data_IF_130662035039
#
_entry.id   IF_130662035039
#
_cell.length_a   1.000
_cell.length_b   1.000
_cell.length_c   1.000
_cell.angle_alpha   90.00
_cell.angle_beta   90.00
_cell.angle_gamma   90.00
#
_symmetry.space_group_name_H-M   'P 1'
#
loop_
_entity.id
_entity.type
_entity.pdbx_description
1 polymer ?
#
# COMPACT_ATOMS: atom_id res chain seq x y z
N UNK A 1 5.56 3.10 23.04
CA UNK A 1 6.02 1.62 22.69
C UNK A 1 5.71 0.94 23.09
N UNK A 2 4.09 -0.36 23.73
CA UNK A 2 4.23 -1.54 23.95
C UNK A 2 4.90 -2.60 24.44
N UNK A 3 5.26 -3.29 25.39
CA UNK A 3 6.18 -4.43 25.45
C UNK A 3 5.14 -5.86 25.18
N UNK A 4 4.13 -5.69 24.26
CA UNK A 4 3.51 -6.75 23.35
C UNK A 4 2.46 -6.06 22.44
N UNK A 5 2.61 -7.35 21.41
CA UNK A 5 1.56 -6.95 20.33
C UNK A 5 1.01 -7.87 19.82
N UNK A 6 -0.31 -8.14 19.35
CA UNK A 6 -1.34 -9.40 19.30
C UNK A 6 -0.68 -10.67 20.25
N UNK A 7 -0.61 -10.40 21.41
CA UNK A 7 0.20 -11.23 22.89
C UNK A 7 1.48 -11.74 22.48
N UNK A 8 2.45 -11.47 21.84
CA UNK A 8 3.52 -11.12 21.12
C UNK A 8 4.68 -10.22 21.97
N UNK A 9 5.83 -10.63 23.10
CA UNK A 9 6.63 -9.71 23.31
C UNK A 9 7.23 -9.67 22.03
N UNK A 10 8.00 -8.20 22.16
CA UNK A 10 8.70 -7.63 21.57
C UNK A 10 10.44 -8.01 21.46
N UNK A 11 10.89 -8.44 20.65
CA UNK A 11 12.02 -9.29 20.65
C UNK A 11 12.98 -8.16 21.30
N UNK A 12 13.50 -8.66 22.76
CA UNK A 12 14.50 -8.54 23.43
C UNK A 12 16.19 -7.52 22.83
N UNK A 13 16.17 -8.76 21.54
CA UNK A 13 17.94 -8.29 20.49
C UNK A 13 17.34 -7.58 19.75
N UNK A 14 16.50 -6.73 19.26
CA UNK A 14 16.64 -5.57 18.98
C UNK A 14 16.56 -4.15 19.56
N UNK A 15 16.23 -3.04 18.15
CA UNK A 15 15.85 -2.28 18.90
C UNK A 15 14.71 -1.44 17.90
N UNK A 16 13.62 -0.52 18.02
CA UNK A 16 12.78 0.44 16.98
C UNK A 16 13.73 1.06 16.03
N UNK A 17 13.58 1.12 14.90
CA UNK A 17 14.36 1.95 14.10
C UNK A 17 13.52 3.40 14.39
N UNK A 18 14.54 4.19 14.72
CA UNK A 18 13.76 6.17 14.61
C UNK A 18 14.05 6.96 13.66
N UNK A 19 12.73 7.80 13.75
CA UNK A 19 12.60 9.27 12.56
C UNK A 19 12.44 10.32 12.78
N UNK A 20 13.74 11.10 12.27
CA UNK A 20 14.03 12.34 13.05
C UNK A 20 14.72 13.22 11.62
N UNK A 21 14.08 14.53 11.45
CA UNK A 21 14.72 15.37 10.53
C UNK A 21 14.37 14.96 9.33
N UNK A 22 12.86 13.71 8.78
CA UNK A 22 12.72 13.18 7.59
C UNK A 22 13.51 12.05 7.23
N UNK A 23 14.27 11.38 8.14
CA UNK A 23 15.36 10.30 7.55
C UNK A 23 15.19 9.12 8.78
N UNK A 24 14.99 7.77 8.47
CA UNK A 24 15.38 7.24 9.03
C UNK A 24 16.42 6.64 10.15
N UNK A 25 16.47 6.61 11.46
CA UNK A 25 17.42 5.96 12.28
C UNK A 25 17.77 4.89 12.48
N UNK A 26 18.59 3.88 11.54
CA UNK A 26 18.37 2.44 11.57
C UNK A 26 19.04 1.70 12.42
N UNK A 27 18.87 0.98 13.60
CA UNK A 27 20.37 0.68 14.45
C UNK A 27 20.55 -0.53 13.35
N UNK A 28 21.78 -1.07 14.61
CA UNK A 28 22.49 -2.40 13.96
C UNK A 28 21.77 -3.54 14.18
N UNK A 29 20.95 -3.89 14.69
CA UNK A 29 19.70 -4.81 15.01
C UNK A 29 18.39 -4.39 14.74
N UNK A 30 17.52 -4.11 13.66
CA UNK A 30 16.50 -3.41 13.77
C UNK A 30 15.49 -4.46 14.09
N UNK A 31 14.43 -3.79 14.86
CA UNK A 31 12.63 -4.86 15.00
C UNK A 31 12.24 -4.56 13.43
N UNK A 32 11.86 -5.51 13.26
CA UNK A 32 10.87 -5.63 11.92
C UNK A 32 10.00 -6.14 12.33
N UNK A 33 8.88 -5.47 12.02
CA UNK A 33 7.56 -6.47 12.37
C UNK A 33 6.75 -7.17 10.53
N UNK A 34 6.73 -8.20 10.70
CA UNK A 34 6.80 -9.21 9.47
C UNK A 34 4.65 -9.51 9.44
N UNK A 35 4.03 -10.31 8.65
CA UNK A 35 3.12 -10.42 8.30
C UNK A 35 3.17 -11.61 7.61
N UNK A 36 3.52 -13.31 7.89
CA UNK A 36 3.08 -14.33 6.84
C UNK A 36 2.31 -14.55 5.79
N UNK A 37 1.08 -14.26 6.52
CA UNK A 37 0.03 -13.71 5.49
C UNK A 37 -0.79 -15.13 5.26
N UNK A 38 -1.53 -15.41 4.06
CA UNK A 38 -2.07 -16.52 4.21
C UNK A 38 -1.62 -16.94 2.54
N UNK A 39 -2.42 -18.60 2.71
CA UNK A 39 -2.06 -19.13 1.28
C UNK A 39 -0.30 -19.59 1.46
N UNK A 40 -0.11 -18.69 -0.30
CA UNK A 40 1.10 -19.18 0.06
C UNK A 40 2.28 -18.40 0.59
N UNK A 41 1.93 -17.29 1.81
CA UNK A 41 2.66 -16.46 2.76
C UNK A 41 3.59 -17.94 3.48
N UNK A 42 3.22 -18.33 3.82
CA UNK A 42 3.90 -19.30 4.56
C UNK A 42 5.19 -20.06 4.19
N UNK A 43 4.81 -20.37 3.05
CA UNK A 43 6.05 -20.91 1.92
C UNK A 43 6.96 -19.60 1.43
N UNK A 44 6.35 -18.57 0.87
CA UNK A 44 7.17 -17.28 0.63
C UNK A 44 7.87 -16.88 1.99
N UNK A 45 7.67 -16.33 2.94
CA UNK A 45 7.96 -16.20 4.19
C UNK A 45 9.39 -16.98 4.43
N UNK A 46 8.93 -18.75 4.53
CA UNK A 46 10.29 -19.17 4.71
C UNK A 46 11.49 -19.09 3.95
N UNK A 47 11.20 -18.76 3.12
CA UNK A 47 12.21 -18.77 1.93
C UNK A 47 12.43 -17.42 2.04
N UNK A 48 12.40 -16.44 2.25
CA UNK A 48 12.73 -15.11 2.14
C UNK A 48 13.54 -14.37 2.95
N UNK A 49 12.71 -14.62 4.63
CA UNK A 49 13.68 -14.69 6.00
C UNK A 49 15.28 -15.50 5.90
N UNK A 50 15.17 -16.68 5.29
CA UNK A 50 16.45 -17.22 4.58
C UNK A 50 17.51 -16.23 4.04
N UNK A 51 16.82 -15.91 3.04
CA UNK A 51 17.78 -15.17 1.84
C UNK A 51 18.25 -13.51 2.45
N UNK A 52 17.17 -13.25 3.34
CA UNK A 52 17.03 -11.72 4.38
C UNK A 52 18.71 -11.55 4.59
N UNK A 53 18.21 -13.02 6.19
CA UNK A 53 19.51 -13.03 6.92
C UNK A 53 20.62 -13.41 6.51
N UNK A 54 20.70 -14.35 5.38
CA UNK A 54 22.09 -14.53 4.84
C UNK A 54 22.64 -13.16 3.71
N UNK A 55 22.00 -12.80 3.37
CA UNK A 55 22.32 -11.27 2.63
C UNK A 55 22.84 -10.65 3.27
N UNK A 56 22.29 -10.21 5.05
CA UNK A 56 22.58 -9.26 5.91
C UNK A 56 24.06 -9.99 6.44
N UNK A 57 24.09 -11.26 6.77
CA UNK A 57 25.25 -11.57 7.10
C UNK A 57 26.70 -11.30 6.32
N UNK A 58 26.39 -11.61 5.04
CA UNK A 58 27.25 -11.72 3.67
C UNK A 58 27.77 -10.12 3.53
N UNK A 59 26.58 -9.00 3.77
CA UNK A 59 27.06 -7.88 3.55
C UNK A 59 27.74 -7.15 4.83
N UNK A 60 27.67 -7.88 5.77
CA UNK A 60 27.86 -7.05 7.06
C UNK A 60 28.91 -7.72 8.10
N UNK A 61 29.36 -8.66 7.46
CA UNK A 61 29.66 -9.87 8.41
C UNK A 61 29.25 -10.01 10.06
N UNK A 62 28.45 -10.20 10.01
CA UNK A 62 28.09 -10.16 11.92
C UNK A 62 27.91 -9.31 12.44
N UNK A 63 27.89 -7.65 11.56
CA UNK A 63 27.43 -6.89 12.89
C UNK A 63 25.89 -6.14 12.29
N UNK A 64 25.34 -6.48 11.54
CA UNK A 64 23.93 -6.45 11.38
C UNK A 64 23.38 -7.57 11.88
N UNK A 65 22.20 -7.30 12.14
CA UNK A 65 20.73 -8.78 12.12
C UNK A 65 19.74 -8.12 12.05
N UNK A 66 18.84 -9.19 11.78
CA UNK A 66 17.62 -8.61 11.85
C UNK A 66 16.05 -8.93 13.18
N UNK A 67 15.94 -8.17 13.88
CA UNK A 67 14.85 -8.72 14.83
C UNK A 67 13.48 -8.89 14.37
N UNK A 68 13.57 -10.05 13.54
CA UNK A 68 12.24 -10.68 13.26
C UNK A 68 10.95 -10.28 14.53
N UNK A 69 10.15 -9.94 14.09
CA UNK A 69 8.67 -9.77 14.84
C UNK A 69 7.76 -10.17 14.48
N UNK A 70 7.09 -11.31 14.75
CA UNK A 70 5.66 -11.67 14.10
C UNK A 70 4.39 -10.69 14.43
N UNK A 71 3.63 -10.32 13.39
CA UNK A 71 2.58 -9.88 13.86
C UNK A 71 1.17 -10.47 13.12
N UNK A 72 0.15 -10.15 13.11
CA UNK A 72 -0.72 -10.90 12.77
C UNK A 72 -1.90 -9.96 12.15
N UNK A 73 -2.34 -10.46 10.42
CA UNK A 73 -3.35 -10.39 9.40
C UNK A 73 -3.82 -11.68 8.69
N UNK A 74 -4.89 -10.90 8.03
CA UNK A 74 -5.99 -11.85 7.14
C UNK A 74 -6.47 -13.15 7.86
N UNK A 75 -6.47 -14.07 7.32
CA UNK A 75 -7.49 -15.21 7.74
C UNK A 75 -6.30 -16.05 8.78
N UNK A 76 -5.00 -15.97 8.92
CA UNK A 76 -4.15 -16.28 10.23
C UNK A 76 -4.96 -15.34 11.29
N UNK A 77 -5.22 -13.85 11.44
CA UNK A 77 -5.49 -13.08 12.20
C UNK A 77 -6.75 -13.51 13.28
N UNK A 78 -7.59 -13.83 12.00
CA UNK A 78 -9.51 -14.27 12.38
C UNK A 78 -9.12 -15.32 12.86
N UNK A 79 -8.48 -16.14 12.82
CA UNK A 79 -8.39 -17.81 13.63
C UNK A 79 -8.12 -17.51 14.76
N UNK A 80 -7.14 -16.80 15.20
CA UNK A 80 -6.43 -16.18 16.79
C UNK A 80 -7.33 -15.38 17.45
N UNK A 81 -7.94 -14.11 16.91
CA UNK A 81 -7.96 -13.19 17.58
C UNK A 81 -9.88 -12.62 16.97
N UNK A 82 -10.26 -13.44 16.16
CA UNK A 82 -11.71 -13.06 15.78
C UNK A 82 -11.59 -12.04 14.84
N UNK A 83 -10.52 -11.61 14.57
CA UNK A 83 -10.39 -9.96 13.92
C UNK A 83 -9.60 -10.29 12.54
N UNK A 84 -9.72 -9.62 11.63
CA UNK A 84 -9.15 -9.38 10.21
C UNK A 84 -7.96 -9.04 10.19
N UNK A 85 -8.14 -7.85 11.13
CA UNK A 85 -6.93 -6.78 11.18
C UNK A 85 -6.80 -6.63 12.60
N UNK A 86 -6.27 -6.70 13.77
CA UNK A 86 -5.64 -5.97 15.17
C UNK A 86 -5.17 -4.87 15.16
N UNK A 87 -5.40 -3.86 15.90
CA UNK A 87 -5.27 -2.57 15.88
C UNK A 87 -3.80 -2.96 16.26
N UNK A 88 -3.56 -3.87 17.25
CA UNK A 88 -2.17 -4.22 17.23
C UNK A 88 -0.76 -4.39 16.91
N UNK A 89 -1.41 -4.88 15.68
CA UNK A 89 -0.83 -5.25 14.05
C UNK A 89 -0.42 -3.77 13.53
N UNK A 90 -1.38 -2.73 13.40
CA UNK A 90 -1.44 -2.12 12.72
C UNK A 90 -0.29 -0.59 13.79
N UNK A 91 -0.62 -0.83 15.34
CA UNK A 91 0.16 -0.04 16.04
C UNK A 91 1.93 -0.73 16.21
N UNK A 92 2.01 -1.83 15.93
CA UNK A 92 3.21 -2.54 15.84
C UNK A 92 3.72 -2.04 14.46
N UNK A 93 3.25 -1.43 13.18
CA UNK A 93 3.68 -1.06 11.94
C UNK A 93 4.12 -0.04 12.09
N UNK A 94 3.13 0.64 12.89
CA UNK A 94 3.86 2.41 13.21
C UNK A 94 4.79 2.64 14.67
N UNK A 95 4.75 1.74 15.66
CA UNK A 95 5.98 1.82 16.49
C UNK A 95 7.13 1.65 15.53
N UNK A 96 7.89 0.75 14.90
CA UNK A 96 8.76 0.11 14.46
C UNK A 96 8.89 0.45 12.43
N UNK A 97 8.17 1.50 12.72
CA UNK A 97 7.98 1.94 10.96
C UNK A 97 7.99 1.04 9.57
N UNK A 98 9.09 0.29 9.92
CA UNK A 98 8.93 -0.80 8.50
C UNK A 98 8.69 -1.87 8.99
N UNK A 99 7.90 -2.55 7.99
CA UNK A 99 7.19 -4.21 8.21
C UNK A 99 7.47 -4.19 6.81
N UNK A 100 7.49 -5.51 6.70
CA UNK A 100 6.99 -6.53 5.47
C UNK A 100 6.01 -7.77 5.62
N UNK A 101 5.49 -7.79 4.56
CA UNK A 101 3.99 -9.23 4.51
C UNK A 101 4.17 -9.77 3.50
N UNK A 102 3.36 -11.07 3.67
CA UNK A 102 2.54 -12.25 2.95
C UNK A 102 1.62 -11.62 2.27
N UNK A 103 1.17 -12.28 0.96
CA UNK A 103 -0.43 -12.09 0.69
C UNK A 103 -1.24 -12.35 1.89
N UNK A 104 -2.32 -11.21 1.12
CA UNK A 104 -3.84 -11.40 2.80
C UNK A 104 -4.93 -11.59 2.31
N UNK A 105 -5.51 -12.54 2.20
CA UNK A 105 -7.03 -13.38 1.67
C UNK A 105 -7.73 -11.92 2.13
N UNK A 106 -8.99 -11.63 1.73
CA UNK A 106 -9.56 -10.86 1.74
C UNK A 106 -10.97 -11.50 1.55
N UNK A 107 -12.05 -11.10 2.68
CA UNK A 107 -12.82 -12.24 3.32
C UNK A 107 -14.52 -11.21 1.89
N UNK A 108 -14.92 -11.84 1.39
CA UNK A 108 -16.00 -11.86 0.15
C UNK A 108 -17.18 -11.51 1.11
N UNK A 109 -17.68 -10.24 0.86
CA UNK A 109 -19.47 -10.06 1.40
C UNK A 109 -19.17 -9.54 2.98
N UNK A 110 -18.33 -9.25 3.37
CA UNK A 110 -18.16 -9.49 4.87
C UNK A 110 -17.69 -7.54 5.45
N UNK A 111 -18.25 -6.61 4.60
CA UNK A 111 -18.13 -4.86 4.00
C UNK A 111 -16.39 -4.42 4.17
N UNK A 112 -15.57 -5.66 4.32
CA UNK A 112 -14.66 -5.19 4.31
C UNK A 112 -13.74 -5.45 2.68
N UNK A 113 -13.54 -3.96 2.18
CA UNK A 113 -13.17 -3.96 0.81
C UNK A 113 -11.52 -4.60 0.41
N UNK A 114 -11.05 -4.36 1.29
CA UNK A 114 -9.74 -5.03 0.91
C UNK A 114 -9.03 -4.70 2.38
N UNK A 115 -8.04 -5.66 3.52
CA UNK A 115 -6.78 -5.39 4.12
C UNK A 115 -5.98 -4.70 3.68
N UNK A 116 -5.58 -5.20 2.60
CA UNK A 116 -4.20 -4.02 1.99
C UNK A 116 -4.60 -2.46 1.30
N UNK A 117 -5.80 -2.14 1.41
CA UNK A 117 -6.41 -0.98 1.27
C UNK A 117 -6.63 -0.33 2.54
N UNK A 118 -7.14 -0.87 3.34
CA UNK A 118 -7.46 -0.62 4.69
C UNK A 118 -6.26 -0.48 5.81
N UNK A 119 -5.03 -0.93 5.44
CA UNK A 119 -3.80 -0.80 6.07
C UNK A 119 -2.53 0.17 5.41
N UNK A 120 -3.19 0.78 4.17
CA UNK A 120 -2.26 1.50 3.15
C UNK A 120 -3.09 3.28 4.18
N UNK A 121 -4.11 3.16 4.60
CA UNK A 121 -5.38 4.18 4.87
C UNK A 121 -4.88 4.69 6.18
N UNK A 122 -4.54 3.65 7.03
CA UNK A 122 -5.04 3.60 8.49
C UNK A 122 -3.35 4.32 8.98
N UNK A 123 -2.54 3.97 7.90
CA UNK A 123 -0.66 3.80 7.82
C UNK A 123 -0.45 5.26 7.10
N UNK A 124 -1.04 6.14 6.25
CA UNK A 124 -1.02 6.78 5.29
C UNK A 124 0.05 6.63 4.50
N UNK A 125 0.00 5.25 3.94
CA UNK A 125 1.28 5.26 2.89
C UNK A 125 0.86 5.39 1.49
N UNK A 126 1.45 6.46 1.11
CA UNK A 126 0.63 7.30 0.34
C UNK A 126 1.41 7.01 -1.11
N UNK A 127 2.54 6.44 -1.39
CA UNK A 127 3.00 6.14 -2.51
C UNK A 127 3.37 4.48 -2.28
N UNK A 128 2.63 3.90 -3.36
CA UNK A 128 2.54 2.50 -3.62
C UNK A 128 3.86 2.71 -4.85
N UNK A 129 5.09 1.93 -4.35
CA UNK A 129 6.43 2.13 -5.57
C UNK A 129 6.36 0.44 -6.05
N UNK A 130 6.41 0.45 -7.38
CA UNK A 130 6.71 -0.91 -8.07
C UNK A 130 7.73 -0.89 -8.83
N UNK A 131 9.14 -1.39 -8.15
CA UNK A 131 10.24 -1.33 -9.46
C UNK A 131 9.99 -2.48 -10.31
N UNK A 132 10.17 -2.85 -11.64
CA UNK A 132 9.58 -3.82 -12.47
C UNK A 132 10.91 -3.62 -13.52
N UNK A 133 11.36 -5.10 -13.72
CA UNK A 133 13.03 -5.07 -13.82
C UNK A 133 13.20 -6.74 -14.53
N UNK A 134 13.45 -6.77 -15.58
CA UNK A 134 13.82 -7.91 -16.02
C UNK A 134 15.00 -9.24 -15.48
N UNK A 135 14.86 -10.26 -15.16
CA UNK A 135 15.99 -11.15 -14.78
C UNK A 135 16.04 -12.18 -15.29
N UNK A 136 17.97 -12.21 -16.57
CA UNK A 136 18.01 -12.99 -17.06
C UNK A 136 17.57 -14.84 -16.31
N UNK A 137 16.86 -15.55 -18.03
CA UNK A 137 16.52 -16.74 -17.75
C UNK A 137 14.90 -17.12 -16.81
N UNK A 138 14.24 -15.54 -16.74
CA UNK A 138 12.79 -15.66 -16.41
C UNK A 138 12.09 -15.78 -17.74
N UNK A 139 11.25 -16.71 -18.50
CA UNK A 139 10.54 -16.79 -19.48
C UNK A 139 9.64 -15.20 -19.73
N UNK A 140 9.88 -14.71 -20.83
CA UNK A 140 9.08 -13.14 -21.05
C UNK A 140 8.32 -13.51 -22.45
N UNK A 141 7.02 -13.17 -22.49
CA UNK A 141 6.09 -13.01 -23.84
C UNK A 141 6.70 -11.87 -24.94
N UNK A 142 7.58 -11.06 -24.54
CA UNK A 142 7.94 -9.55 -25.42
C UNK A 142 9.75 -10.09 -25.84
N UNK A 143 9.91 -9.50 -26.70
CA UNK A 143 10.88 -9.88 -27.69
C UNK A 143 12.61 -9.48 -27.09
N UNK A 144 12.05 -8.56 -26.34
CA UNK A 144 13.04 -7.83 -25.47
C UNK A 144 12.92 -7.26 -23.82
N UNK A 145 12.69 -7.96 -23.32
CA UNK A 145 12.69 -7.65 -21.71
C UNK A 145 13.67 -7.25 -21.02
N UNK A 146 14.63 -7.42 -21.79
CA UNK A 146 16.14 -6.95 -20.57
C UNK A 146 16.20 -5.21 -20.96
N UNK A 147 15.34 -4.72 -21.61
CA UNK A 147 15.38 -3.41 -22.10
C UNK A 147 14.58 -2.79 -20.69
N UNK A 148 13.39 -4.01 -20.42
CA UNK A 148 12.55 -3.01 -19.08
C UNK A 148 13.25 -2.90 -17.59
N UNK A 149 13.37 -1.51 -17.38
CA UNK A 149 13.79 -0.44 -16.14
C UNK A 149 12.85 0.43 -15.93
N UNK A 150 12.25 0.19 -15.24
CA UNK A 150 10.85 1.09 -14.69
C UNK A 150 10.58 0.81 -13.29
N UNK A 151 10.87 2.59 -12.48
CA UNK A 151 10.14 2.41 -11.20
C UNK A 151 8.87 3.01 -11.30
N UNK A 152 7.88 2.58 -10.91
CA UNK A 152 6.47 2.80 -10.70
C UNK A 152 5.94 3.86 -9.31
N UNK A 153 5.61 4.66 -9.21
CA UNK A 153 4.96 5.35 -8.06
C UNK A 153 3.53 5.71 -8.49
N UNK A 154 2.91 5.53 -7.48
CA UNK A 154 1.54 5.19 -7.50
C UNK A 154 0.54 6.04 -6.66
N UNK A 155 -0.19 6.76 -7.19
CA UNK A 155 -0.70 7.19 -5.76
C UNK A 155 -2.09 6.31 -5.04
N UNK A 156 -1.85 5.96 -4.07
CA UNK A 156 -2.27 5.11 -3.53
C UNK A 156 -3.19 5.31 -1.93
N UNK A 157 -4.07 6.52 -2.12
CA UNK A 157 -4.72 7.22 -1.16
C UNK A 157 -6.19 7.56 -1.54
N UNK A 158 -6.03 8.08 -2.59
CA UNK A 158 -7.27 8.90 -3.60
C UNK A 158 -7.67 7.86 -4.71
N UNK A 159 -7.83 8.65 -5.67
CA UNK A 159 -8.61 8.22 -6.92
C UNK A 159 -10.30 7.38 -6.23
N UNK A 160 -10.46 6.47 -7.29
CA UNK A 160 -12.38 5.48 -6.89
C UNK A 160 -11.49 4.67 -5.96
N UNK A 161 -10.36 4.41 -5.86
CA UNK A 161 -9.97 3.07 -5.09
C UNK A 161 -9.82 3.43 -3.62
N UNK A 162 -10.16 4.89 -3.19
CA UNK A 162 -11.05 5.47 -1.81
C UNK A 162 -12.52 4.46 -1.61
N UNK A 163 -12.87 4.23 -2.47
CA UNK A 163 -13.88 3.83 -2.10
C UNK A 163 -15.38 3.93 -1.85
N UNK A 164 -15.40 5.47 -2.18
CA UNK A 164 -16.70 6.54 -1.67
C UNK A 164 -17.64 6.08 -3.18
N UNK A 165 -18.64 5.06 -3.09
CA UNK A 165 -19.64 4.50 -3.77
C UNK A 165 -20.85 3.87 -3.27
N UNK A 166 -21.81 4.12 -4.00
CA UNK A 166 -23.49 3.80 -3.64
C UNK A 166 -23.85 2.84 -4.40
N UNK A 167 -24.45 1.59 -4.32
CA UNK A 167 -24.73 0.08 -5.40
C UNK A 167 -26.26 1.81 -5.92
N UNK A 168 -26.43 0.86 -7.22
CA UNK A 168 -28.28 1.45 -7.90
C UNK A 168 -28.84 0.84 -6.97
N UNK A 169 -29.51 2.17 -6.86
CA UNK A 169 -31.09 1.89 -6.34
C UNK A 169 -31.01 2.15 -4.57
N UNK A 170 -30.07 2.27 -4.39
CA UNK A 170 -29.84 2.39 -3.05
C UNK A 170 -30.65 3.89 -2.54
N UNK A 171 -30.90 3.82 -1.26
CA UNK A 171 -31.31 5.59 -0.53
C UNK A 171 -30.42 6.63 -0.85
N UNK A 172 -29.54 6.02 -0.45
CA UNK A 172 -28.25 7.20 -0.76
C UNK A 172 -28.14 7.12 -2.37
N UNK A 173 -27.77 6.33 -2.94
CA UNK A 173 -27.53 6.28 -4.59
C UNK A 173 -28.64 7.70 -5.06
N UNK A 174 -30.54 7.28 -4.58
CA UNK A 174 -30.83 8.16 -5.20
C UNK A 174 -31.03 9.32 -4.75
N UNK A 175 -30.73 9.98 -3.45
CA UNK A 175 -29.91 11.23 -2.86
C UNK A 175 -29.22 11.51 -3.78
N UNK A 176 -28.28 10.98 -3.90
CA UNK A 176 -26.92 11.61 -4.65
C UNK A 176 -27.48 12.04 -6.26
N UNK A 177 -27.99 11.17 -6.40
CA UNK A 177 -28.40 11.34 -8.28
C UNK A 177 -29.66 12.54 -7.87
N UNK A 178 -30.59 12.87 -7.28
CA UNK A 178 -31.11 13.74 -7.05
C UNK A 178 -30.60 15.16 -7.33
N UNK A 179 -30.00 15.30 -6.48
CA UNK A 179 -29.23 16.51 -6.22
C UNK A 179 -28.27 16.67 -7.42
N UNK A 180 -27.37 15.74 -7.97
CA UNK A 180 -26.62 16.11 -9.29
C UNK A 180 -27.35 16.13 -10.45
N UNK A 181 -28.55 15.93 -10.55
CA UNK A 181 -29.61 15.68 -11.90
C UNK A 181 -30.64 17.19 -11.72
N UNK A 182 -30.86 16.95 -10.26
CA UNK A 182 -31.56 18.07 -10.21
C UNK A 182 -31.53 19.63 -9.53
N UNK A 183 -30.23 19.76 -9.33
CA UNK A 183 -29.16 20.97 -9.19
C UNK A 183 -27.94 21.41 -9.67
N UNK A 184 -27.21 20.20 -9.75
CA UNK A 184 -25.87 19.91 -10.45
C UNK A 184 -25.72 20.36 -11.83
N UNK A 185 -26.67 19.68 -12.34
CA UNK A 185 -26.52 19.63 -14.02
C UNK A 185 -28.34 19.80 -14.30
N UNK A 186 -28.65 20.40 -13.66
CA UNK A 186 -29.82 21.08 -13.68
C UNK A 186 -29.65 21.93 -15.09
N UNK A 187 -28.44 22.93 -15.81
CA UNK A 187 -29.05 23.87 -16.71
C UNK A 187 -27.86 23.04 -17.97
N UNK A 188 -27.46 21.87 -17.64
CA UNK A 188 -27.00 21.15 -18.51
C UNK A 188 -27.52 20.36 -19.90
N UNK A 189 -26.97 19.61 -20.75
CA UNK A 189 -28.21 18.77 -21.65
C UNK A 189 -27.38 17.36 -21.16
N UNK A 190 -26.87 17.42 -20.01
CA UNK A 190 -26.33 15.67 -19.58
C UNK A 190 -27.36 15.50 -18.10
N UNK A 191 -27.78 14.07 -18.55
CA UNK A 191 -28.34 13.71 -16.96
C UNK A 191 -27.89 12.55 -16.64
N UNK A 192 -27.96 12.03 -15.73
CA UNK A 192 -27.28 10.88 -15.11
C UNK A 192 -28.27 9.70 -15.16
N UNK A 193 -28.28 8.63 -15.60
CA UNK A 193 -29.60 7.47 -15.22
C UNK A 193 -30.09 6.91 -13.85
N UNK A 194 -31.23 7.42 -13.53
CA UNK A 194 -31.87 6.93 -12.99
C UNK A 194 -31.57 6.06 -11.91
N UNK A 195 -30.53 4.85 -12.61
CA UNK A 195 -30.42 3.62 -12.33
C UNK A 195 -29.04 3.15 -12.14
N UNK A 196 -28.64 4.24 -12.09
CA UNK A 196 -26.84 4.08 -12.16
C UNK A 196 -26.39 4.34 -10.63
N UNK A 197 -25.62 2.89 -10.37
CA UNK A 197 -24.43 3.05 -9.32
C UNK A 197 -23.52 4.29 -9.06
N UNK A 198 -23.40 4.97 -8.15
CA UNK A 198 -22.46 6.24 -8.12
C UNK A 198 -21.39 5.72 -7.82
N UNK A 199 -19.47 6.48 -8.15
CA UNK A 199 -18.51 6.47 -6.92
C UNK A 199 -18.23 7.82 -7.68
N UNK A 200 -17.16 8.02 -6.39
CA UNK A 200 -16.50 9.29 -6.54
C UNK A 200 -14.95 9.25 -6.99
N UNK A 201 -14.80 10.51 -7.73
CA UNK A 201 -12.78 9.72 -7.94
C UNK A 201 -12.39 11.44 -7.47
N UNK A 202 -12.16 11.79 -5.96
CA UNK A 202 -11.80 12.55 -5.77
C UNK A 202 -10.01 12.85 -5.99
N UNK A 203 -8.98 13.27 -6.44
CA UNK A 203 -7.90 13.96 -6.70
C UNK A 203 -7.02 15.02 -6.14
N UNK A 204 -6.60 15.26 -5.02
CA UNK A 204 -6.47 16.94 -4.92
C UNK A 204 -4.38 17.02 -5.09
N UNK A 205 -4.33 18.58 -5.02
CA UNK A 205 -2.93 18.98 -4.65
C UNK A 205 -2.10 17.78 -3.77
N UNK A 206 -2.71 17.68 -2.86
CA UNK A 206 -1.83 17.18 -1.62
C UNK A 206 -1.33 15.60 -2.08
N UNK A 207 -2.29 14.78 -2.14
CA UNK A 207 -1.63 13.47 -2.87
C UNK A 207 -1.08 13.66 -3.90
N UNK A 208 -1.28 14.67 -5.80
CA UNK A 208 -0.36 14.32 -6.37
C UNK A 208 1.01 14.78 -5.70
N UNK A 209 1.44 16.03 -5.25
CA UNK A 209 2.26 17.32 -4.83
C UNK A 209 3.08 15.94 -3.91
N UNK A 210 2.65 15.13 -3.26
CA UNK A 210 3.38 14.78 -2.42
C UNK A 210 4.48 13.23 -2.77
N UNK A 211 3.24 12.55 -4.01
CA UNK A 211 3.72 11.80 -4.80
C UNK A 211 4.57 12.24 -5.96
N UNK A 212 4.92 13.10 -6.28
CA UNK A 212 4.94 13.79 -7.82
C UNK A 212 6.92 14.02 -6.83
N UNK A 213 6.54 14.45 -5.54
CA UNK A 213 8.13 14.93 -5.14
C UNK A 213 8.54 13.80 -4.64
N UNK A 214 8.27 13.21 -4.04
CA UNK A 214 8.84 11.28 -3.95
C UNK A 214 9.36 10.63 -5.28
N UNK A 215 8.99 10.82 -5.94
CA UNK A 215 9.30 10.49 -7.29
C UNK A 215 10.39 11.18 -7.82
N UNK A 216 10.43 12.35 -8.38
CA UNK A 216 11.35 13.20 -8.11
C UNK A 216 12.55 12.98 -7.30
N UNK A 217 12.63 13.21 -6.16
CA UNK A 217 13.58 12.60 -5.18
C UNK A 217 14.47 11.46 -5.61
N UNK A 218 13.22 9.96 -6.03
CA UNK A 218 14.13 9.00 -6.35
C UNK A 218 14.39 9.11 -7.78
N UNK A 219 13.75 9.54 -8.47
CA UNK A 219 15.30 10.08 -9.88
C UNK A 219 16.63 10.35 -9.59
N UNK A 220 16.34 11.81 -8.73
CA UNK A 220 17.41 12.44 -8.35
C UNK A 220 18.65 11.74 -7.75
N UNK A 221 18.29 11.07 -6.90
CA UNK A 221 19.25 10.02 -5.82
C UNK A 221 19.25 8.49 -6.70
N UNK A 222 18.56 8.14 -7.79
CA UNK A 222 19.14 7.06 -8.57
C UNK A 222 19.13 7.69 -9.68
N UNK A 223 19.91 8.74 -10.26
CA UNK A 223 19.96 8.78 -11.48
C UNK A 223 19.40 8.77 -12.73
N UNK A 224 18.07 8.48 -11.81
CA UNK A 224 16.91 8.29 -13.25
C UNK A 224 16.86 9.44 -14.46
N UNK A 225 16.67 8.69 -16.10
CA UNK A 225 16.62 9.73 -16.89
C UNK A 225 15.48 10.99 -17.11
N UNK A 226 14.24 9.95 -16.73
CA UNK A 226 13.23 10.54 -16.71
C UNK A 226 11.94 10.54 -15.31
N UNK A 227 11.05 11.80 -15.47
CA UNK A 227 10.17 10.99 -14.84
C UNK A 227 9.16 11.32 -15.68
N UNK A 228 8.57 10.19 -16.18
CA UNK A 228 6.70 10.43 -16.73
C UNK A 228 5.82 10.37 -16.01
N UNK A 229 4.42 11.77 -16.21
CA UNK A 229 3.14 11.75 -15.79
C UNK A 229 2.23 10.76 -16.29
N UNK A 230 1.84 9.96 -16.31
CA UNK A 230 0.54 8.73 -16.86
C UNK A 230 -0.49 9.70 -16.59
N UNK A 231 -1.67 9.86 -16.93
CA UNK A 231 -2.75 11.00 -17.03
C UNK A 231 -3.91 10.20 -18.00
N UNK A 232 -5.28 10.59 -17.45
CA UNK A 232 -6.25 10.92 -18.58
C UNK A 232 -7.13 11.89 -18.41
N UNK A 233 -6.02 13.31 -18.50
CA UNK A 233 -6.38 14.86 -18.49
C UNK A 233 -7.24 15.02 -19.96
N UNK A 234 -6.91 14.78 -20.73
CA UNK A 234 -7.49 15.23 -21.96
C UNK A 234 -8.95 14.42 -21.83
N UNK A 235 -9.57 14.00 -20.90
CA UNK A 235 -10.91 13.88 -20.71
C UNK A 235 -11.41 14.12 -19.21
N UNK A 236 -10.44 13.88 -18.30
CA UNK A 236 -10.79 13.80 -17.24
C UNK A 236 -9.80 15.22 -16.52
N UNK A 237 -10.25 16.47 -16.90
CA UNK A 237 -9.33 17.58 -17.09
C UNK A 237 -9.18 18.23 -15.12
N UNK A 238 -10.57 18.14 -14.29
CA UNK A 238 -10.13 18.61 -13.07
C UNK A 238 -10.11 17.37 -12.08
N UNK A 239 -9.55 16.24 -12.61
CA UNK A 239 -9.01 15.07 -11.70
C UNK A 239 -7.83 14.31 -12.46
N UNK A 240 -7.28 14.13 -13.55
CA UNK A 240 -6.26 13.29 -14.08
C UNK A 240 -5.20 14.80 -14.60
N UNK A 241 -6.09 15.34 -14.79
CA UNK A 241 -5.78 16.97 -15.91
C UNK A 241 -5.07 17.75 -15.02
N UNK A 242 -5.27 18.09 -13.44
CA UNK A 242 -5.20 18.91 -12.30
C UNK A 242 -3.61 18.96 -11.53
#
# INVERSE_FOLDING_TARGET
MKSSYNGKVVPSEGKPIGYSGGELQVPDAPIIPFIEGDGTGRDIWKASRRVFDAAVECAYRGKRRVAWFEVFAGEKAFKAFNEWLPNDTVDAIRDFRVAIKGPLTTPVGGGIRSLNVALRQLLDLYSCERPVRYFPGVPSPVREPEKMDVFIFRENTEDVYIGIEWKSDSPEAKKLLGFLNNEMLKDGKKQIRWDSGVGIKPISPTGTKRLVRRAIKYALANKRKSVTLVHKGNIQKFTEGA
#
